data_IF_459016508218
#
_entry.id   IF_459016508218
#
_cell.length_a   1.000
_cell.length_b   1.000
_cell.length_c   1.000
_cell.angle_alpha   90.00
_cell.angle_beta   90.00
_cell.angle_gamma   90.00
#
_symmetry.space_group_name_H-M   'P 1'
#
loop_
_entity.id
_entity.type
_entity.pdbx_description
1 polymer ?
#
# COMPACT_ATOMS: atom_id res chain seq x y z
N UNK A 1 5.77 -3.35 2.22
CA UNK A 1 4.36 -4.05 1.70
C UNK A 1 3.89 -3.09 0.11
N UNK A 2 3.61 -3.95 -0.76
CA UNK A 2 3.23 -3.05 -2.04
C UNK A 2 1.94 -3.58 -2.59
N UNK A 3 1.05 -2.33 -2.54
CA UNK A 3 -0.65 -2.12 -2.46
C UNK A 3 -0.95 -2.05 -3.98
N UNK A 4 -1.59 -3.59 -4.59
CA UNK A 4 -2.21 -3.14 -6.06
C UNK A 4 -3.39 -3.50 -6.28
N UNK A 5 -3.65 -2.86 -7.37
CA UNK A 5 -5.17 -2.78 -7.30
C UNK A 5 -6.46 -2.03 -6.80
N UNK A 6 -7.72 -2.73 -6.29
CA UNK A 6 -8.00 -2.12 -5.25
C UNK A 6 -7.21 -1.78 -3.91
N UNK A 7 -6.33 -2.70 -3.41
CA UNK A 7 -5.61 -2.55 -2.17
C UNK A 7 -5.01 -1.34 -2.31
N UNK A 8 -4.65 -0.36 -3.43
CA UNK A 8 -3.73 0.76 -3.52
C UNK A 8 -4.70 2.01 -3.05
N UNK A 9 -5.78 1.33 -2.48
CA UNK A 9 -7.40 2.90 -1.85
C UNK A 9 -7.57 2.30 -0.23
N UNK A 10 -6.16 1.92 -0.34
CA UNK A 10 -6.39 1.77 1.48
C UNK A 10 -6.93 3.39 2.34
N UNK A 11 -6.18 4.01 1.50
CA UNK A 11 -6.70 5.48 2.55
C UNK A 11 -7.71 5.91 2.17
N UNK A 12 -8.66 5.33 1.55
CA UNK A 12 -10.39 5.84 1.45
C UNK A 12 -11.13 4.25 2.21
N UNK A 13 -10.53 3.98 2.63
CA UNK A 13 -10.94 2.61 3.54
C UNK A 13 -11.86 3.19 4.94
N UNK A 14 -12.73 3.43 5.76
CA UNK A 14 -13.45 3.79 6.32
C UNK A 14 -12.84 2.88 7.55
N UNK A 15 -12.09 3.13 8.94
CA UNK A 15 -12.59 2.39 9.94
C UNK A 15 -13.58 1.70 10.22
N UNK A 16 -13.50 0.12 10.76
CA UNK A 16 -14.78 0.08 11.07
C UNK A 16 -14.98 -0.67 12.34
N UNK A 17 -16.73 -0.95 13.14
CA UNK A 17 -16.58 -1.54 14.80
C UNK A 17 -15.63 -2.24 15.44
N UNK A 18 -14.89 -3.25 14.44
CA UNK A 18 -14.45 -4.28 14.17
C UNK A 18 -13.11 -4.64 14.07
N UNK A 19 -12.39 -3.83 13.51
CA UNK A 19 -11.30 -2.98 13.15
C UNK A 19 -10.26 -1.61 12.40
N UNK A 20 -9.82 -1.10 13.15
CA UNK A 20 -9.12 0.25 12.90
C UNK A 20 -7.79 0.43 11.96
N UNK A 21 -7.78 0.66 10.71
CA UNK A 21 -7.21 -0.05 9.58
C UNK A 21 -6.05 0.99 9.62
N UNK A 22 -6.50 2.57 10.06
CA UNK A 22 -5.96 3.97 10.18
C UNK A 22 -4.79 3.62 12.00
N UNK A 23 -5.32 2.70 12.55
CA UNK A 23 -4.27 2.53 13.60
C UNK A 23 -3.40 1.23 13.28
N UNK A 24 -3.74 0.34 12.43
CA UNK A 24 -2.90 -0.30 11.88
C UNK A 24 -1.37 -0.26 11.20
N UNK A 25 -1.89 0.88 10.25
CA UNK A 25 -0.95 1.31 9.45
C UNK A 25 -0.23 2.42 10.29
N UNK A 26 -0.75 2.77 11.18
CA UNK A 26 0.37 3.99 11.93
C UNK A 26 1.14 3.14 12.98
N UNK A 27 0.86 2.23 13.29
CA UNK A 27 1.51 0.87 14.10
C UNK A 27 3.17 0.54 12.86
N UNK A 28 2.27 0.05 11.91
CA UNK A 28 3.07 -0.66 11.37
C UNK A 28 4.06 0.36 10.48
N UNK A 29 4.35 1.28 10.57
CA UNK A 29 4.70 2.91 10.13
C UNK A 29 5.84 2.87 11.26
N UNK A 30 5.47 2.95 12.26
CA UNK A 30 6.26 3.23 13.58
C UNK A 30 7.20 1.95 13.96
N UNK A 31 7.05 0.79 13.35
CA UNK A 31 7.61 -0.15 12.96
C UNK A 31 8.46 -0.39 11.98
N UNK A 32 8.83 1.37 11.54
CA UNK A 32 9.46 1.29 10.37
C UNK A 32 9.18 0.56 9.26
N UNK A 33 8.03 -0.31 8.76
CA UNK A 33 7.17 -0.85 7.61
C UNK A 33 6.92 0.06 7.02
N UNK A 34 7.64 -0.03 5.29
CA UNK A 34 7.05 0.88 4.80
C UNK A 34 6.18 0.25 3.90
N UNK A 35 4.90 1.44 3.45
CA UNK A 35 3.87 1.20 2.54
C UNK A 35 4.02 1.44 1.23
N UNK A 36 3.68 1.12 -0.17
CA UNK A 36 3.86 1.72 -1.35
C UNK A 36 2.73 1.31 -2.02
N UNK A 37 2.14 2.30 -2.41
CA UNK A 37 0.94 2.61 -3.54
C UNK A 37 1.22 2.15 -5.10
N UNK A 38 0.72 1.53 -5.79
CA UNK A 38 0.74 1.54 -7.44
C UNK A 38 -0.14 3.25 -7.79
N UNK A 39 1.13 3.87 -9.00
CA UNK A 39 0.87 5.14 -9.36
C UNK A 39 -0.20 5.07 -10.23
N UNK A 40 0.33 3.70 -11.40
CA UNK A 40 -1.15 3.49 -12.32
C UNK A 40 -2.46 3.08 -11.53
N UNK A 41 -2.26 2.33 -10.30
CA UNK A 41 -3.44 1.76 -10.28
C UNK A 41 -4.53 2.72 -9.58
N UNK A 42 -3.76 3.85 -9.26
CA UNK A 42 -4.48 5.48 -8.93
C UNK A 42 -4.83 5.88 -9.69
N UNK A 43 -4.36 6.27 -10.77
CA UNK A 43 -4.45 7.03 -11.79
C UNK A 43 -5.70 6.56 -12.53
N UNK A 44 -5.91 5.17 -12.90
CA UNK A 44 -6.97 4.41 -13.53
C UNK A 44 -8.06 4.79 -13.30
N UNK A 45 -8.21 5.33 -11.56
CA UNK A 45 -9.39 5.07 -10.95
C UNK A 45 -9.47 6.89 -10.60
N UNK A 46 -8.84 7.39 -11.00
CA UNK A 46 -9.15 9.30 -11.08
C UNK A 46 -8.31 9.81 -9.45
N UNK A 47 -7.58 9.13 -8.98
CA UNK A 47 -7.30 9.05 -7.32
C UNK A 47 -5.74 9.62 -8.29
N UNK A 48 -5.68 10.75 -8.00
CA UNK A 48 -4.08 11.86 -7.80
C UNK A 48 -2.72 11.36 -7.06
N UNK A 49 -3.32 11.37 -5.53
CA UNK A 49 -2.08 10.91 -4.99
C UNK A 49 -2.87 10.20 -3.63
N UNK A 50 -2.06 9.42 -2.93
CA UNK A 50 -2.16 8.71 -1.67
C UNK A 50 -1.81 9.54 -0.43
N UNK A 51 -2.61 10.11 0.24
CA UNK A 51 -2.13 10.83 1.42
C UNK A 51 -1.76 9.84 2.70
N UNK A 52 -2.01 8.53 2.50
CA UNK A 52 -0.98 7.95 3.70
C UNK A 52 -0.09 7.43 3.12
N UNK A 53 0.57 7.01 1.88
CA UNK A 53 1.40 6.11 1.01
C UNK A 53 2.34 6.67 0.03
N UNK A 54 3.34 6.37 0.33
CA UNK A 54 4.14 7.59 -1.00
C UNK A 54 3.82 6.25 -2.48
N UNK A 55 3.32 7.36 -3.48
CA UNK A 55 3.34 6.43 -5.15
C UNK A 55 4.49 5.81 -5.27
N UNK A 56 4.67 4.75 -5.77
CA UNK A 56 5.51 3.54 -6.47
C UNK A 56 5.70 3.12 -7.69
N UNK A 57 6.58 2.95 -8.71
CA UNK A 57 6.07 2.21 -9.89
C UNK A 57 6.35 0.50 -9.80
N UNK A 58 6.51 -0.08 -11.16
CA UNK A 58 6.57 -1.88 -11.27
C UNK A 58 7.79 -1.93 -10.87
N UNK A 59 9.00 -1.36 -11.45
CA UNK A 59 10.10 -1.30 -11.29
C UNK A 59 10.55 -1.45 -9.37
N UNK A 60 10.04 -0.69 -8.89
CA UNK A 60 9.82 -0.59 -7.88
C UNK A 60 9.94 -2.25 -6.77
N UNK A 61 8.22 -2.17 -7.37
CA UNK A 61 7.82 -3.80 -7.03
C UNK A 61 9.15 -5.05 -7.38
N UNK A 62 9.52 -4.98 -8.83
CA UNK A 62 10.31 -5.74 -9.41
C UNK A 62 11.53 -5.71 -8.16
N UNK A 63 12.30 -4.56 -7.64
CA UNK A 63 13.00 -4.54 -7.06
C UNK A 63 12.73 -4.85 -4.95
N UNK A 64 11.71 -4.89 -4.85
CA UNK A 64 11.22 -5.43 -3.93
C UNK A 64 11.48 -6.73 -3.70
N UNK A 65 11.05 -7.55 -5.02
CA UNK A 65 10.80 -9.00 -5.03
C UNK A 65 11.98 -9.64 -5.07
N UNK A 66 13.03 -9.14 -5.95
CA UNK A 66 14.48 -9.17 -6.14
C UNK A 66 15.48 -9.10 -4.77
N UNK A 67 14.98 -8.23 -3.93
CA UNK A 67 15.73 -8.05 -2.89
C UNK A 67 15.03 -8.78 -1.50
N UNK A 68 14.46 -9.50 -1.76
CA UNK A 68 13.41 -10.38 -0.58
C UNK A 68 13.70 -11.53 -0.64
N UNK A 69 13.71 -12.51 0.17
CA UNK A 69 13.98 -13.67 0.08
C UNK A 69 13.03 -14.80 0.19
N UNK A 70 11.60 -14.45 0.48
CA UNK A 70 10.33 -14.83 0.17
C UNK A 70 9.17 -13.37 0.02
N UNK A 71 8.53 -13.75 -1.07
CA UNK A 71 7.23 -12.89 -1.13
C UNK A 71 5.87 -13.25 -0.91
N UNK A 72 5.14 -12.63 -0.23
CA UNK A 72 3.61 -12.94 -0.04
C UNK A 72 2.83 -12.55 -0.61
N UNK A 73 1.57 -12.78 -1.45
CA UNK A 73 0.59 -12.19 -2.52
C UNK A 73 -0.56 -12.49 -1.49
N UNK A 74 -1.32 -11.20 -1.41
CA UNK A 74 -3.16 -11.32 -0.98
C UNK A 74 -3.20 -10.88 -2.15
N UNK A 75 -5.14 -11.18 -2.37
CA UNK A 75 -5.50 -11.41 -3.36
C UNK A 75 -7.10 -11.24 -2.90
#
# INVERSE_FOLDING_TARGET
IFLMSEGSELDTIPDSENFDISVKVAEFKKLKGEIYACGSCLKIREKEESNVCPISTMSDLLKMVEDSDKVLVFG
#
